data_IF_328502539923
#
_entry.id   IF_328502539923
#
_cell.length_a   1.000
_cell.length_b   1.000
_cell.length_c   1.000
_cell.angle_alpha   90.00
_cell.angle_beta   90.00
_cell.angle_gamma   90.00
#
_symmetry.space_group_name_H-M   'P 1'
#
loop_
_entity.id
_entity.type
_entity.pdbx_description
1 polymer ?
#
# COMPACT_ATOMS: atom_id res chain seq x y z
N UNK A 1 -19.92 2.44 -16.07
CA UNK A 1 -19.64 1.49 -15.27
C UNK A 1 -19.43 -0.30 -16.07
N UNK A 2 -19.33 -0.51 -17.15
CA UNK A 2 -19.22 -1.56 -17.97
C UNK A 2 -17.37 -1.92 -17.49
N UNK A 3 -16.69 -0.63 -17.97
CA UNK A 3 -15.37 -0.94 -17.50
C UNK A 3 -14.35 -1.52 -16.61
N UNK A 4 -15.19 -1.22 -15.27
CA UNK A 4 -14.88 -1.55 -13.58
C UNK A 4 -14.76 -2.78 -13.22
N UNK A 5 -15.63 -4.12 -14.22
CA UNK A 5 -15.09 -5.53 -14.69
C UNK A 5 -13.92 -6.22 -14.64
N UNK A 6 -13.14 -5.08 -15.59
CA UNK A 6 -11.81 -5.86 -16.25
C UNK A 6 -10.69 -5.52 -15.45
N UNK A 7 -10.26 -4.93 -14.30
CA UNK A 7 -9.65 -5.37 -13.36
C UNK A 7 -9.75 -6.88 -12.43
N UNK A 8 -10.82 -6.91 -12.21
CA UNK A 8 -11.30 -8.07 -11.46
C UNK A 8 -10.98 -9.86 -12.62
N UNK A 9 -10.92 -9.28 -13.30
CA UNK A 9 -10.30 -10.13 -14.50
C UNK A 9 -9.14 -10.45 -14.76
N UNK A 10 -8.56 -8.77 -15.50
CA UNK A 10 -6.85 -9.17 -15.60
C UNK A 10 -5.98 -8.96 -14.36
N UNK A 11 -6.59 -8.97 -13.14
CA UNK A 11 -5.44 -9.22 -12.02
C UNK A 11 -5.17 -10.19 -11.90
N UNK A 12 -6.62 -11.17 -11.73
CA UNK A 12 -6.24 -12.64 -11.42
C UNK A 12 -5.57 -12.98 -12.74
N UNK A 13 -5.67 -13.08 -13.72
CA UNK A 13 -5.43 -13.65 -14.79
C UNK A 13 -3.64 -13.51 -14.94
N UNK A 14 -3.17 -12.12 -14.54
CA UNK A 14 -1.99 -11.96 -14.51
C UNK A 14 -1.03 -12.80 -13.38
N UNK A 15 -2.25 -12.42 -11.70
CA UNK A 15 -1.38 -13.30 -10.58
C UNK A 15 -1.66 -14.99 -11.08
N UNK A 16 -2.21 -15.33 -12.01
CA UNK A 16 -2.13 -16.81 -12.40
C UNK A 16 -0.89 -17.26 -13.52
N UNK A 17 -0.86 -16.24 -14.42
CA UNK A 17 0.06 -16.56 -14.93
C UNK A 17 1.43 -15.95 -15.10
N UNK A 18 1.72 -15.01 -13.96
CA UNK A 18 3.08 -14.58 -13.24
C UNK A 18 4.07 -16.36 -13.05
N UNK A 19 4.96 -16.73 -13.28
CA UNK A 19 5.96 -17.68 -13.30
C UNK A 19 6.98 -17.13 -12.27
N UNK A 20 7.17 -18.11 -12.17
CA UNK A 20 8.55 -17.62 -11.00
C UNK A 20 8.80 -16.73 -9.88
N UNK A 21 9.71 -16.46 -8.91
CA UNK A 21 9.98 -15.18 -7.77
C UNK A 21 10.68 -13.87 -8.73
N UNK A 22 9.94 -12.87 -8.22
CA UNK A 22 10.74 -11.81 -8.32
C UNK A 22 11.72 -11.31 -7.15
N UNK A 23 10.95 -11.41 -5.92
CA UNK A 23 11.89 -11.42 -4.43
C UNK A 23 11.60 -12.48 -3.63
N UNK A 24 12.41 -13.22 -2.42
CA UNK A 24 12.07 -14.01 -1.83
C UNK A 24 10.89 -13.87 -0.51
N UNK A 25 10.44 -12.17 -0.64
CA UNK A 25 9.66 -12.01 0.21
C UNK A 25 8.14 -12.58 0.05
N UNK A 26 8.19 -12.44 -1.36
CA UNK A 26 6.83 -13.48 -2.12
C UNK A 26 6.14 -14.42 -1.06
N UNK A 27 6.91 -15.13 -0.65
CA UNK A 27 7.13 -16.53 0.17
C UNK A 27 7.84 -16.30 1.55
N UNK A 28 8.75 -15.79 2.02
CA UNK A 28 9.05 -15.70 2.98
C UNK A 28 8.71 -14.87 4.34
N UNK A 29 7.94 -14.07 3.61
CA UNK A 29 7.46 -12.67 4.37
C UNK A 29 5.63 -12.96 4.08
N UNK A 30 5.67 -14.11 3.52
CA UNK A 30 3.87 -14.42 3.36
C UNK A 30 3.47 -15.45 3.34
N UNK A 31 3.70 -16.28 2.25
CA UNK A 31 3.04 -17.36 1.88
C UNK A 31 3.80 -18.84 2.85
N UNK A 32 4.96 -18.48 2.92
CA UNK A 32 5.59 -20.09 4.08
C UNK A 32 5.10 -19.37 5.09
N UNK A 33 5.40 -18.75 6.21
CA UNK A 33 4.75 -18.46 7.40
C UNK A 33 3.29 -18.67 7.53
N UNK A 34 2.44 -18.05 6.50
CA UNK A 34 1.03 -18.82 6.86
C UNK A 34 0.93 -20.20 6.45
N UNK A 35 1.26 -20.65 5.58
CA UNK A 35 1.37 -22.17 5.17
C UNK A 35 2.38 -22.92 6.46
N UNK A 36 2.91 -22.47 7.44
CA UNK A 36 3.39 -23.15 8.48
C UNK A 36 2.50 -22.77 9.65
N UNK A 37 1.98 -21.86 9.52
CA UNK A 37 0.78 -21.65 10.69
C UNK A 37 -0.30 -22.46 10.66
N UNK A 38 -0.89 -23.05 9.18
CA UNK A 38 -1.52 -24.14 9.12
C UNK A 38 -1.48 -25.34 9.05
N UNK A 39 -0.19 -25.80 8.71
CA UNK A 39 0.06 -27.25 8.00
C UNK A 39 1.31 -27.67 9.42
N UNK A 40 2.06 -26.73 10.06
CA UNK A 40 2.77 -27.00 10.26
C UNK A 40 4.05 -27.40 10.84
N UNK A 41 4.65 -27.09 9.66
CA UNK A 41 5.86 -27.06 8.68
C UNK A 41 6.22 -26.29 7.54
N UNK A 42 7.47 -26.06 7.32
CA UNK A 42 7.77 -24.97 6.57
C UNK A 42 9.00 -24.55 7.09
N UNK A 43 9.62 -23.04 6.03
CA UNK A 43 11.12 -22.64 6.49
C UNK A 43 10.42 -21.25 7.04
N UNK A 44 11.49 -20.80 8.24
CA UNK A 44 11.16 -19.65 8.56
C UNK A 44 12.45 -19.23 8.73
N UNK A 45 12.41 -17.55 8.25
CA UNK A 45 13.71 -16.68 7.97
C UNK A 45 14.09 -16.49 9.10
N UNK A 46 15.19 -16.11 9.76
CA UNK A 46 15.57 -15.02 10.88
C UNK A 46 14.87 -13.98 11.72
N UNK A 47 13.66 -13.12 10.61
CA UNK A 47 13.25 -12.16 10.96
C UNK A 47 12.40 -13.17 11.87
N UNK A 48 11.72 -14.11 11.88
CA UNK A 48 10.57 -14.55 12.43
C UNK A 48 11.03 -15.32 13.47
N UNK A 49 12.20 -16.20 13.70
CA UNK A 49 12.87 -16.41 14.86
C UNK A 49 13.93 -15.65 15.87
N UNK A 50 14.19 -14.50 15.10
CA UNK A 50 14.53 -13.83 16.56
C UNK A 50 14.33 -13.46 17.53
N UNK A 51 14.92 -13.19 18.60
CA UNK A 51 14.21 -13.06 20.01
C UNK A 51 14.88 -11.40 20.62
N UNK A 52 13.96 -10.26 20.20
CA UNK A 52 12.59 -10.74 19.92
C UNK A 52 12.08 -10.62 18.73
N UNK A 53 11.34 -11.20 18.04
CA UNK A 53 10.72 -11.66 16.56
C UNK A 53 10.42 -10.02 16.11
N UNK A 54 10.59 -9.35 14.53
CA UNK A 54 10.44 -8.68 13.86
C UNK A 54 9.16 -8.04 12.87
N UNK A 55 8.73 -9.43 12.96
CA UNK A 55 8.22 -9.75 11.66
C UNK A 55 6.38 -10.39 12.21
N UNK A 56 4.97 -9.37 11.71
CA UNK A 56 3.60 -9.63 12.55
C UNK A 56 3.02 -10.90 11.30
N UNK A 57 2.46 -11.69 11.90
CA UNK A 57 1.67 -12.50 11.35
C UNK A 57 0.74 -12.07 10.64
N UNK A 58 0.53 -10.72 10.81
CA UNK A 58 -0.91 -10.02 10.63
C UNK A 58 -0.60 -9.66 9.02
N UNK A 59 0.04 -9.77 8.11
CA UNK A 59 0.03 -9.67 6.87
C UNK A 59 -0.10 -11.64 6.32
N UNK A 60 0.65 -12.63 6.86
CA UNK A 60 0.50 -13.72 6.25
C UNK A 60 -0.70 -14.73 6.40
N UNK A 61 -1.39 -14.07 7.44
CA UNK A 61 -3.14 -14.44 8.29
C UNK A 61 -3.83 -14.31 7.14
N UNK A 62 -3.64 -13.64 6.10
CA UNK A 62 -4.42 -13.56 5.30
C UNK A 62 -4.71 -14.65 4.58
N UNK A 63 -3.32 -15.15 3.94
CA UNK A 63 -3.82 -16.54 3.05
C UNK A 63 -3.71 -17.94 3.88
N UNK A 64 -4.07 -17.70 5.64
CA UNK A 64 -4.50 -19.03 6.34
C UNK A 64 -5.56 -19.33 6.01
N UNK A 65 -6.66 -18.55 6.12
CA UNK A 65 -7.99 -19.00 5.85
C UNK A 65 -8.49 -20.20 4.53
N UNK A 66 -7.68 -19.52 3.74
CA UNK A 66 -7.46 -20.51 2.12
C UNK A 66 -6.73 -21.34 2.34
N UNK A 67 -5.54 -21.68 2.98
CA UNK A 67 -4.82 -22.78 3.19
C UNK A 67 -5.68 -24.01 4.09
N UNK A 68 -6.27 -23.18 5.65
CA UNK A 68 -6.90 -24.39 6.11
C UNK A 68 -8.15 -24.77 5.14
N UNK A 69 -9.07 -23.99 4.73
CA UNK A 69 -10.43 -24.76 3.20
C UNK A 69 -9.48 -25.70 2.69
N UNK A 70 -8.06 -25.32 2.02
CA UNK A 70 -7.61 -26.17 1.06
C UNK A 70 -7.25 -28.11 2.16
N UNK A 71 -6.65 -27.33 3.31
CA UNK A 71 -6.63 -28.77 4.18
C UNK A 71 -7.64 -29.60 4.15
N UNK A 72 -8.85 -29.01 4.55
CA UNK A 72 -10.20 -29.44 5.09
C UNK A 72 -11.11 -30.30 3.42
N UNK A 73 -10.49 -29.50 2.35
CA UNK A 73 -11.26 -30.68 1.53
C UNK A 73 -10.16 -31.15 0.79
N UNK A 74 -9.23 -31.74 1.38
CA UNK A 74 -8.03 -32.22 0.73
C UNK A 74 -7.69 -31.53 -0.36
N UNK A 75 -7.38 -30.43 -0.50
CA UNK A 75 -6.98 -30.17 -1.95
C UNK A 75 -5.65 -28.90 -1.56
N UNK A 76 -4.96 -29.54 -0.13
CA UNK A 76 -3.48 -28.80 -0.19
C UNK A 76 -2.63 -29.52 -0.90
N UNK A 77 -2.45 -30.65 -1.88
CA UNK A 77 -1.50 -31.60 -2.95
C UNK A 77 -1.82 -30.79 -4.32
N UNK A 78 -0.81 -30.61 -4.38
CA UNK A 78 -0.65 -29.80 -5.69
C UNK A 78 -1.02 -28.51 -6.50
N UNK A 79 -1.44 -28.22 -7.57
CA UNK A 79 -1.70 -26.64 -8.28
C UNK A 79 -2.19 -25.85 -7.50
N UNK A 80 -3.64 -26.05 -6.80
CA UNK A 80 -3.95 -25.65 -6.14
C UNK A 80 -3.59 -24.65 -5.39
N UNK A 81 -2.74 -25.23 -4.16
CA UNK A 81 -1.70 -24.77 -3.01
C UNK A 81 -1.42 -23.77 -3.51
N UNK A 82 -0.64 -23.63 -4.88
CA UNK A 82 0.21 -22.59 -5.34
C UNK A 82 -0.74 -21.45 -6.44
N UNK A 83 -2.04 -21.62 -7.29
CA UNK A 83 -2.61 -21.12 -7.33
C UNK A 83 -3.63 -20.14 -6.91
N UNK A 84 -4.18 -20.76 -5.51
CA UNK A 84 -5.22 -20.17 -4.88
C UNK A 84 -4.62 -18.69 -4.25
N UNK A 85 -3.63 -18.68 -3.35
CA UNK A 85 -2.79 -17.36 -3.32
C UNK A 85 -3.21 -16.21 -4.50
N UNK A 86 -2.42 -17.11 -5.32
CA UNK A 86 -1.90 -15.74 -6.52
C UNK A 86 -3.57 -15.60 -7.30
N UNK A 87 -4.38 -16.55 -7.25
CA UNK A 87 -5.87 -15.32 -7.31
C UNK A 87 -6.05 -14.79 -6.22
N UNK A 88 -5.82 -14.67 -5.25
CA UNK A 88 -6.60 -14.03 -4.47
C UNK A 88 -5.61 -12.69 -3.85
N UNK A 89 -4.66 -12.87 -4.16
CA UNK A 89 -3.64 -11.68 -4.52
C UNK A 89 -3.68 -10.93 -5.67
N UNK A 90 -3.78 -11.57 -6.89
CA UNK A 90 -4.57 -10.59 -7.75
C UNK A 90 -6.26 -10.11 -7.77
N UNK A 91 -7.14 -10.71 -7.28
CA UNK A 91 -8.07 -9.90 -6.49
C UNK A 91 -7.92 -9.02 -5.67
N UNK A 92 -7.38 -8.87 -4.30
CA UNK A 92 -6.72 -7.91 -3.97
C UNK A 92 -6.26 -6.98 -4.61
N UNK A 93 -5.35 -7.19 -5.87
CA UNK A 93 -4.76 -5.98 -6.35
C UNK A 93 -5.42 -5.56 -7.10
N UNK A 94 -6.95 -5.82 -7.67
CA UNK A 94 -8.17 -5.39 -8.50
C UNK A 94 -8.47 -4.57 -7.62
N UNK A 95 -8.42 -4.35 -6.60
CA UNK A 95 -9.10 -3.15 -4.94
C UNK A 95 -8.65 -1.86 -5.41
N UNK A 96 -6.88 -2.49 -6.00
CA UNK A 96 -6.09 -1.11 -6.27
C UNK A 96 -6.55 -0.16 -7.60
N UNK A 97 -7.07 -0.88 -8.60
CA UNK A 97 -7.57 -0.62 -9.89
C UNK A 97 -8.97 0.34 -9.29
N UNK A 98 -9.69 -0.49 -9.07
CA UNK A 98 -11.15 0.18 -8.34
C UNK A 98 -11.30 1.11 -8.09
N UNK A 99 -10.51 1.50 -6.61
CA UNK A 99 -10.88 2.54 -6.03
C UNK A 99 -9.85 3.48 -6.57
N UNK A 100 -8.51 3.20 -7.23
CA UNK A 100 -7.94 4.13 -7.99
C UNK A 100 -8.77 5.15 -9.11
N UNK A 101 -9.65 4.29 -9.54
CA UNK A 101 -10.63 4.93 -10.47
C UNK A 101 -11.36 5.99 -9.98
N UNK A 102 -12.08 5.28 -8.98
CA UNK A 102 -12.93 5.88 -8.36
C UNK A 102 -12.13 7.31 -7.35
N UNK A 103 -11.00 7.19 -6.94
CA UNK A 103 -10.54 8.31 -6.74
C UNK A 103 -9.80 9.22 -7.98
N UNK A 104 -9.41 8.54 -8.51
CA UNK A 104 -9.60 9.95 -9.63
C UNK A 104 -10.77 10.26 -10.26
N UNK A 105 -11.54 9.87 -10.54
CA UNK A 105 -13.08 9.93 -10.59
C UNK A 105 -13.14 11.10 -9.69
N UNK A 106 -13.31 11.30 -8.77
CA UNK A 106 -13.57 12.11 -7.34
C UNK A 106 -13.28 12.92 -7.39
N UNK A 107 -11.43 13.02 -7.68
CA UNK A 107 -10.67 14.54 -8.15
C UNK A 107 -11.06 15.31 -9.13
N UNK A 108 -10.84 14.33 -10.18
CA UNK A 108 -10.73 14.86 -11.76
C UNK A 108 -11.86 14.40 -12.81
N UNK A 109 -12.66 13.98 -12.22
CA UNK A 109 -13.82 13.67 -13.10
C UNK A 109 -13.73 12.39 -14.02
N UNK A 110 -14.66 11.85 -14.88
CA UNK A 110 -14.87 10.43 -15.51
C UNK A 110 -13.52 10.44 -16.39
N UNK A 111 -13.18 11.87 -17.47
CA UNK A 111 -12.24 11.62 -18.45
C UNK A 111 -10.76 10.75 -17.98
N UNK A 112 -10.44 12.00 -16.54
CA UNK A 112 -9.44 11.17 -15.88
C UNK A 112 -8.99 10.12 -15.33
N UNK A 113 -10.14 9.73 -14.94
CA UNK A 113 -10.63 7.98 -13.91
C UNK A 113 -9.92 7.55 -15.23
N UNK A 114 -10.89 7.41 -16.15
CA UNK A 114 -10.14 6.12 -17.22
C UNK A 114 -9.14 6.26 -18.07
N UNK A 115 -8.71 7.47 -18.12
CA UNK A 115 -6.72 7.44 -18.39
C UNK A 115 -6.41 6.77 -17.38
N UNK A 116 -6.66 7.08 -16.39
CA UNK A 116 -6.17 6.69 -15.11
C UNK A 116 -5.72 4.88 -14.87
N UNK A 117 -7.13 3.87 -15.01
CA UNK A 117 -7.30 2.72 -15.11
C UNK A 117 -6.53 2.51 -16.28
N UNK A 118 -6.75 3.00 -17.25
CA UNK A 118 -5.48 2.77 -18.62
C UNK A 118 -4.35 2.59 -18.24
N UNK A 119 -3.94 3.39 -17.65
CA UNK A 119 -2.21 3.56 -17.54
C UNK A 119 -2.05 2.80 -16.18
N UNK A 120 -2.84 2.03 -15.11
CA UNK A 120 -2.86 1.31 -14.13
C UNK A 120 -2.53 0.29 -15.02
N UNK A 121 -3.98 -0.20 -15.55
CA UNK A 121 -2.95 -1.55 -16.02
C UNK A 121 -2.39 -1.99 -17.49
N UNK A 122 -1.78 -1.14 -17.70
CA UNK A 122 -1.11 -1.22 -18.57
C UNK A 122 0.58 -0.62 -17.82
N UNK A 123 0.79 -0.25 -16.89
CA UNK A 123 1.85 -0.46 -15.92
C UNK A 123 2.33 -1.10 -15.96
N UNK A 124 3.28 -1.23 -16.46
CA UNK A 124 4.94 -2.54 -15.91
C UNK A 124 4.98 -3.07 -14.57
N UNK A 125 5.06 -1.80 -13.99
CA UNK A 125 5.33 -1.97 -12.83
C UNK A 125 4.10 -2.47 -11.63
N UNK A 126 2.81 -2.27 -12.22
CA UNK A 126 1.39 -3.19 -11.82
C UNK A 126 1.46 -4.53 -12.09
N UNK A 127 2.02 -4.77 -13.05
CA UNK A 127 2.40 -6.15 -13.92
C UNK A 127 3.17 -6.93 -13.05
N UNK A 128 4.08 -5.96 -12.68
CA UNK A 128 5.35 -6.93 -12.39
C UNK A 128 5.06 -7.32 -10.79
N UNK A 129 4.53 -6.16 -10.19
CA UNK A 129 4.49 -6.62 -8.56
C UNK A 129 3.33 -6.23 -7.73
N UNK A 130 2.60 -5.79 -8.30
CA UNK A 130 1.03 -5.69 -7.93
C UNK A 130 0.20 -6.74 -7.75
N UNK A 131 0.24 -7.87 -8.45
CA UNK A 131 -0.62 -9.21 -8.18
C UNK A 131 0.20 -9.92 -7.44
N UNK A 132 1.89 -10.33 -6.92
CA UNK A 132 2.20 -10.34 -6.73
C UNK A 132 2.24 -10.12 -4.82
N UNK A 133 2.08 -11.35 -4.01
CA UNK A 133 2.32 -11.47 -2.74
C UNK A 133 3.00 -10.90 -1.86
N UNK A 134 3.20 -9.59 -2.31
CA UNK A 134 3.91 -8.17 -1.34
C UNK A 134 3.20 -7.70 -0.37
N UNK A 135 3.70 -7.29 0.81
CA UNK A 135 2.74 -6.10 1.98
C UNK A 135 2.77 -5.15 1.01
N UNK A 136 4.00 -4.74 0.04
CA UNK A 136 3.86 -3.35 -0.66
C UNK A 136 2.49 -3.61 -1.93
N UNK A 137 2.09 -4.35 -2.02
CA UNK A 137 1.36 -4.60 -2.91
C UNK A 137 -0.29 -4.26 -2.03
N UNK A 138 -0.44 -4.78 -0.90
CA UNK A 138 -1.58 -4.42 -0.16
C UNK A 138 -1.47 -3.33 0.24
N UNK A 139 -0.14 -2.39 1.01
CA UNK A 139 -0.46 -1.45 1.44
C UNK A 139 -0.68 -0.57 -0.24
N UNK A 140 0.19 -0.81 -0.82
CA UNK A 140 -0.60 -0.17 -1.95
C UNK A 140 -2.26 0.01 -2.46
N UNK A 141 -2.73 -0.97 -2.31
CA UNK A 141 -4.41 -1.10 -2.51
C UNK A 141 -4.94 0.05 -1.13
N UNK A 142 -5.03 -0.68 -0.20
CA UNK A 142 -4.95 0.12 1.47
C UNK A 142 -4.60 2.04 1.19
N UNK A 143 -3.52 2.17 0.84
CA UNK A 143 -3.77 3.66 0.62
C UNK A 143 -4.44 4.14 -0.17
N UNK A 144 -4.57 3.67 -1.81
CA UNK A 144 -5.69 4.50 -2.23
C UNK A 144 -6.58 3.83 -1.93
N UNK A 145 -7.29 3.22 -1.37
CA UNK A 145 -8.73 3.05 -0.64
C UNK A 145 -8.98 4.31 0.58
N UNK A 146 -7.74 4.19 1.28
CA UNK A 146 -8.12 5.05 2.31
C UNK A 146 -8.15 6.74 1.65
N UNK A 147 -7.32 7.28 0.11
CA UNK A 147 -7.16 8.08 -0.35
C UNK A 147 -8.59 8.61 -0.96
N UNK A 148 -9.16 7.60 -1.20
CA UNK A 148 -10.65 7.72 -1.76
C UNK A 148 -11.55 8.16 -1.15
N UNK A 149 -11.49 7.96 0.44
CA UNK A 149 -12.42 8.38 1.59
C UNK A 149 -11.30 9.19 1.88
N UNK A 150 -10.30 9.75 2.23
CA UNK A 150 -9.89 10.84 2.68
C UNK A 150 -10.21 12.45 2.61
N UNK A 151 -10.43 13.32 3.46
CA UNK A 151 -10.76 14.48 2.97
C UNK A 151 -10.02 15.76 2.36
N UNK A 152 -9.59 14.93 1.27
CA UNK A 152 -8.89 16.14 0.40
C UNK A 152 -9.59 16.87 -0.22
N UNK A 153 -10.62 17.23 -0.16
CA UNK A 153 -11.03 18.29 -0.77
C UNK A 153 -12.67 18.36 -0.12
N UNK A 154 -12.46 20.08 0.50
CA UNK A 154 -14.24 20.58 0.98
C UNK A 154 -15.23 20.45 -0.09
N UNK A 155 -16.31 20.02 0.25
CA UNK A 155 -17.62 20.32 -0.96
C UNK A 155 -17.76 19.41 -1.52
N UNK A 156 -16.84 18.15 -2.32
CA UNK A 156 -17.12 17.08 -2.76
C UNK A 156 -18.53 16.50 -2.39
N UNK A 157 -19.54 16.82 -2.66
CA UNK A 157 -20.61 16.00 -2.33
C UNK A 157 -20.47 14.33 -2.07
N UNK A 158 -20.07 13.36 -2.11
CA UNK A 158 -19.66 12.17 -1.98
C UNK A 158 -18.98 11.60 -0.71
N UNK A 159 -19.79 11.62 0.36
CA UNK A 159 -19.22 10.60 1.35
C UNK A 159 -17.71 10.75 1.96
N UNK A 160 -17.69 12.10 2.50
CA UNK A 160 -16.28 11.84 3.80
C UNK A 160 -16.33 10.90 4.81
N UNK A 161 -16.23 10.00 4.89
CA UNK A 161 -15.88 8.89 5.64
C UNK A 161 -14.21 9.31 6.12
N UNK A 162 -13.84 9.93 7.39
CA UNK A 162 -12.61 9.75 7.79
C UNK A 162 -12.52 8.34 8.53
N UNK A 163 -13.34 8.05 9.25
CA UNK A 163 -13.58 7.14 10.20
C UNK A 163 -12.96 5.80 9.91
N UNK A 164 -13.92 5.46 8.06
CA UNK A 164 -13.50 4.48 7.39
C UNK A 164 -11.64 4.61 6.37
N UNK A 165 -11.60 6.46 6.38
CA UNK A 165 -10.59 6.32 6.01
C UNK A 165 -8.90 6.24 6.89
N UNK A 166 -9.26 6.24 8.30
CA UNK A 166 -8.75 5.99 9.54
C UNK A 166 -8.53 4.51 9.62
N UNK A 167 -9.63 3.86 9.55
CA UNK A 167 -9.72 2.30 9.59
C UNK A 167 -8.48 2.00 8.25
N UNK A 168 -8.46 2.33 7.33
CA UNK A 168 -7.70 1.82 6.02
C UNK A 168 -6.52 2.15 6.47
N UNK A 169 -6.32 3.55 6.78
CA UNK A 169 -4.63 3.78 7.17
C UNK A 169 -4.29 2.75 8.36
N UNK A 170 -5.09 2.94 9.04
CA UNK A 170 -4.27 1.98 10.17
C UNK A 170 -4.17 0.32 9.91
N UNK A 171 -4.96 0.01 9.10
CA UNK A 171 -4.75 -1.09 8.55
C UNK A 171 -3.64 -1.26 7.86
N UNK A 172 -3.44 -0.72 7.00
CA UNK A 172 -2.26 -0.14 5.94
C UNK A 172 -0.69 -0.25 7.07
N UNK A 173 -0.95 0.48 8.16
CA UNK A 173 0.16 0.30 8.93
C UNK A 173 0.26 -0.92 9.58
N UNK A 174 -0.75 -1.86 9.95
CA UNK A 174 -0.98 -2.96 10.54
C UNK A 174 -0.06 -4.06 9.79
N UNK A 175 -0.23 -4.26 8.29
CA UNK A 175 0.72 -5.04 7.46
C UNK A 175 2.01 -4.50 7.01
N UNK A 176 2.24 -2.89 7.47
CA UNK A 176 3.36 -2.75 7.12
C UNK A 176 3.80 -0.99 8.32
N UNK A 177 4.56 -1.21 9.36
CA UNK A 177 4.56 0.10 9.98
C UNK A 177 5.09 1.32 9.20
N UNK A 178 5.96 0.75 8.07
CA UNK A 178 6.43 1.71 7.48
C UNK A 178 5.39 3.10 6.76
N UNK A 179 4.23 2.39 6.56
CA UNK A 179 2.88 3.06 6.04
C UNK A 179 2.49 4.82 6.98
N UNK A 180 2.91 4.73 7.96
CA UNK A 180 2.99 5.58 9.29
C UNK A 180 3.37 6.76 8.41
N UNK A 181 4.41 7.15 7.44
CA UNK A 181 5.53 7.70 6.70
C UNK A 181 4.30 8.62 5.52
N UNK A 182 3.23 7.94 5.27
CA UNK A 182 2.06 8.56 4.20
C UNK A 182 1.15 9.21 5.10
N UNK A 183 0.97 8.26 6.35
CA UNK A 183 -0.26 9.24 7.13
C UNK A 183 0.12 10.52 8.07
N UNK A 184 0.97 10.46 8.30
CA UNK A 184 1.57 11.47 9.32
C UNK A 184 1.58 12.46 8.35
N UNK A 185 2.14 12.81 7.13
CA UNK A 185 2.16 14.02 6.19
C UNK A 185 0.30 14.45 6.25
N UNK A 186 -0.44 13.52 5.60
CA UNK A 186 -1.92 13.31 5.54
C UNK A 186 -2.84 13.97 6.81
N UNK A 187 -2.33 13.71 7.89
CA UNK A 187 -2.79 13.78 9.26
C UNK A 187 -2.32 15.04 9.72
N UNK A 188 -1.21 15.36 9.44
CA UNK A 188 -0.62 17.02 9.59
C UNK A 188 -1.18 17.87 9.17
N UNK A 189 -1.75 17.52 7.86
CA UNK A 189 -2.24 18.74 7.07
C UNK A 189 -3.57 18.48 6.92
N UNK A 190 -4.21 17.54 7.44
CA UNK A 190 -5.68 17.72 7.72
C UNK A 190 -6.31 18.23 8.98
N UNK A 191 -4.81 18.18 10.11
CA UNK A 191 -5.04 18.86 11.49
C UNK A 191 -4.82 20.29 11.52
N UNK A 192 -3.89 20.58 10.33
CA UNK A 192 -3.27 22.43 10.08
C UNK A 192 -4.59 22.57 9.24
N UNK A 193 -4.99 22.63 8.23
CA UNK A 193 -6.20 22.82 7.55
C UNK A 193 -7.39 23.07 8.56
N UNK A 194 -7.81 21.94 9.61
CA UNK A 194 -8.99 22.19 10.57
C UNK A 194 -8.57 23.61 11.50
N UNK A 195 -6.92 23.69 12.18
CA UNK A 195 -7.08 24.65 13.13
C UNK A 195 -6.88 26.23 12.37
N UNK A 196 -6.55 25.94 10.87
CA UNK A 196 -6.46 27.24 10.42
C UNK A 196 -7.84 27.79 9.80
N UNK A 197 -8.75 26.90 9.41
CA UNK A 197 -10.51 27.14 9.27
C UNK A 197 -11.29 27.17 11.24
N UNK A 198 -10.00 27.51 12.09
CA UNK A 198 -10.96 27.71 13.31
C UNK A 198 -11.49 26.67 13.84
N UNK A 199 -11.51 25.73 13.37
CA UNK A 199 -12.00 24.24 13.91
C UNK A 199 -11.50 23.71 14.87
N UNK A 200 -11.94 22.61 16.15
CA UNK A 200 -11.41 22.07 16.78
C UNK A 200 -11.01 20.98 16.19
N UNK A 201 -9.93 20.45 16.48
CA UNK A 201 -9.05 18.93 16.35
C UNK A 201 -9.25 18.30 17.29
N UNK A 202 -10.17 18.09 18.02
CA UNK A 202 -10.40 16.72 18.97
C UNK A 202 -11.21 16.26 18.47
N UNK A 203 -12.49 16.09 17.67
CA UNK A 203 -12.81 14.73 17.10
C UNK A 203 -12.19 13.77 16.17
N UNK A 204 -11.03 14.87 15.14
CA UNK A 204 -9.83 13.94 14.46
C UNK A 204 -9.10 13.39 15.32
N UNK A 205 -8.34 13.66 16.32
CA UNK A 205 -7.11 13.43 17.02
C UNK A 205 -8.15 11.88 17.85
N UNK A 206 -9.32 12.27 18.52
CA UNK A 206 -9.69 11.25 19.71
C UNK A 206 -10.11 9.79 18.15
N UNK A 207 -10.45 10.41 17.05
CA UNK A 207 -11.07 8.90 16.02
C UNK A 207 -9.82 8.22 15.85
N UNK A 208 -8.10 9.49 15.93
CA UNK A 208 -7.19 8.65 15.44
C UNK A 208 -7.03 7.80 16.66
N UNK A 209 -6.92 8.32 17.97
CA UNK A 209 -6.76 7.67 19.11
C UNK A 209 -7.20 6.12 19.26
N UNK A 210 -8.58 6.53 19.08
CA UNK A 210 -9.81 5.29 18.76
C UNK A 210 -9.23 4.13 18.21
N UNK A 211 -9.37 4.37 16.69
CA UNK A 211 -8.64 3.34 15.43
C UNK A 211 -6.94 2.99 16.02
N UNK A 212 -5.80 3.75 15.97
CA UNK A 212 -4.66 3.81 16.48
C UNK A 212 -4.47 2.50 17.89
N UNK A 213 -5.82 2.77 18.98
CA UNK A 213 -5.47 1.99 20.07
C UNK A 213 -5.88 0.59 19.67
N UNK A 214 -7.27 0.66 18.87
CA UNK A 214 -7.84 -0.73 18.53
C UNK A 214 -6.59 -1.95 17.53
N UNK A 215 -6.10 -1.05 16.82
CA UNK A 215 -4.69 -1.90 15.80
C UNK A 215 -3.89 -1.87 16.42
N UNK A 216 -3.44 -1.03 17.25
CA UNK A 216 -2.72 -1.44 18.23
C UNK A 216 -2.48 -2.76 18.91
N UNK A 217 -3.85 -2.97 19.60
CA UNK A 217 -4.17 -4.12 20.69
C UNK A 217 -4.43 -5.98 19.46
N UNK A 218 -5.10 -5.14 18.41
CA UNK A 218 -5.23 -6.20 17.27
C UNK A 218 -3.51 -6.60 16.82
N UNK A 219 -2.96 -5.91 16.68
CA UNK A 219 -1.00 -6.41 16.59
C UNK A 219 -0.68 -6.91 17.86
N UNK A 220 -1.13 -6.74 18.63
CA UNK A 220 0.08 -7.49 19.73
C UNK A 220 -1.23 -8.03 19.94
N UNK A 221 -2.22 -8.78 19.81
CA UNK A 221 -3.07 -9.58 20.15
C UNK A 221 -2.52 -10.75 19.22
N UNK A 222 -2.57 -10.50 17.75
CA UNK A 222 -2.03 -11.45 16.72
C UNK A 222 -0.44 -11.97 16.80
N UNK A 223 0.05 -11.06 17.25
CA UNK A 223 1.84 -11.37 17.37
C UNK A 223 1.69 -12.21 18.81
N UNK A 224 1.61 -11.93 19.87
CA UNK A 224 1.19 -12.82 20.86
C UNK A 224 0.63 -14.27 21.08
N UNK A 225 -0.58 -14.21 20.27
CA UNK A 225 -0.58 -15.65 19.95
C UNK A 225 -0.24 -16.05 19.26
N UNK A 226 0.35 -15.70 18.09
CA UNK A 226 1.57 -16.52 16.93
C UNK A 226 2.59 -16.84 17.74
N UNK A 227 3.49 -16.23 18.75
CA UNK A 227 4.60 -16.33 19.35
C UNK A 227 4.52 -17.08 20.36
N UNK A 228 3.07 -17.36 21.07
CA UNK A 228 2.99 -17.79 22.72
C UNK A 228 3.76 -16.85 23.77
N UNK A 229 4.38 -15.72 23.28
CA UNK A 229 4.38 -14.86 24.33
C UNK A 229 3.93 -13.38 24.11
N UNK A 230 4.06 -12.50 25.22
CA UNK A 230 3.82 -10.80 24.54
C UNK A 230 4.64 -10.13 24.02
N UNK A 231 3.75 -10.10 22.48
CA UNK A 231 4.90 -9.73 21.46
C UNK A 231 4.56 -8.24 20.72
N UNK A 232 5.35 -7.58 20.39
CA UNK A 232 4.66 -6.25 19.61
C UNK A 232 5.56 -6.17 18.74
N UNK A 233 5.69 -6.33 17.44
CA UNK A 233 6.62 -6.75 16.35
C UNK A 233 6.53 -5.31 15.61
N UNK A 234 5.70 -4.39 15.52
CA UNK A 234 6.10 -2.98 15.16
C UNK A 234 7.49 -2.28 16.08
N UNK A 235 7.01 -2.52 17.39
CA UNK A 235 8.37 -1.57 18.30
C UNK A 235 10.00 -2.63 17.70
N UNK A 236 9.61 -4.07 17.88
CA UNK A 236 10.83 -4.78 17.46
C UNK A 236 11.57 -4.35 16.27
N UNK A 237 10.60 -4.46 15.37
CA UNK A 237 11.10 -3.57 13.69
C UNK A 237 11.56 -2.96 13.46
N UNK A 238 11.07 -1.68 14.55
CA UNK A 238 11.71 -0.36 14.32
C UNK A 238 12.86 -0.51 15.31
N UNK A 239 13.31 -1.05 16.39
CA UNK A 239 14.60 -1.10 16.96
C UNK A 239 15.56 -1.51 16.16
N UNK A 240 15.69 -2.90 15.94
CA UNK A 240 16.34 -3.61 14.18
C UNK A 240 16.40 -2.82 13.47
N UNK A 241 15.67 -1.98 12.73
CA UNK A 241 16.12 -1.34 11.59
C UNK A 241 16.56 0.04 12.23
N UNK A 242 16.57 0.40 12.89
CA UNK A 242 17.69 1.45 13.60
C UNK A 242 19.02 1.08 13.71
N UNK A 243 19.30 -0.35 13.92
CA UNK A 243 21.11 -0.77 13.77
C UNK A 243 21.34 -0.94 12.12
N UNK A 244 22.71 -1.20 12.34
CA UNK A 244 23.18 -1.53 11.22
C UNK A 244 22.66 -2.48 10.20
N UNK A 245 21.78 -3.86 10.73
CA UNK A 245 21.39 -4.80 9.72
C UNK A 245 20.68 -4.40 8.87
N UNK A 246 20.08 -3.15 8.63
CA UNK A 246 19.43 -2.35 7.47
C UNK A 246 20.54 -2.67 6.23
N UNK A 247 21.77 -2.32 6.90
CA UNK A 247 23.20 -1.68 5.79
C UNK A 247 23.38 -3.31 5.44
N UNK A 248 23.25 -4.31 5.70
CA UNK A 248 23.74 -5.62 5.17
C UNK A 248 23.01 -5.80 4.08
N UNK A 249 21.58 -5.57 4.26
CA UNK A 249 20.95 -5.70 2.83
C UNK A 249 21.48 -4.97 1.39
N UNK A 250 22.74 -4.17 1.99
CA UNK A 250 22.96 -3.54 0.55
C UNK A 250 22.54 -1.52 0.98
N UNK A 251 23.40 -1.39 0.67
CA UNK A 251 23.57 0.52 0.78
C UNK A 251 23.27 1.40 -0.63
N UNK A 252 22.24 1.84 -0.47
CA UNK A 252 21.85 2.64 -2.19
C UNK A 252 22.53 4.54 -1.71
N UNK A 253 22.85 4.91 -2.59
CA UNK A 253 23.28 6.54 -2.73
C UNK A 253 21.60 7.40 -2.40
N UNK A 254 21.68 8.66 -2.04
CA UNK A 254 20.67 8.96 -1.65
C UNK A 254 19.60 9.58 -2.92
N UNK A 255 20.36 9.73 -3.47
CA UNK A 255 19.34 10.10 -4.85
C UNK A 255 18.65 8.76 -5.99
N UNK A 256 19.03 7.43 -4.81
CA UNK A 256 18.29 6.62 -5.70
C UNK A 256 16.94 6.51 -6.20
N UNK A 257 15.97 7.18 -5.33
CA UNK A 257 14.49 7.28 -5.28
C UNK A 257 14.04 7.55 -6.86
N UNK A 258 14.93 8.96 -6.85
CA UNK A 258 14.77 10.04 -8.36
C UNK A 258 15.56 9.12 -9.27
N UNK A 259 16.95 9.02 -9.17
CA UNK A 259 17.30 8.32 -10.67
C UNK A 259 17.14 6.92 -10.94
N UNK A 260 16.45 6.00 -10.13
CA UNK A 260 16.21 5.26 -10.71
C UNK A 260 15.15 4.16 -10.29
N UNK A 261 14.11 4.73 -8.89
CA UNK A 261 13.26 3.72 -8.52
C UNK A 261 11.57 4.69 -9.21
N UNK A 262 12.09 6.01 -9.39
CA UNK A 262 10.82 6.84 -10.45
C UNK A 262 11.18 6.73 -11.79
N UNK A 263 11.91 6.39 -12.02
CA UNK A 263 12.19 6.08 -13.52
C UNK A 263 11.49 4.41 -13.85
N UNK A 264 11.72 3.17 -13.18
CA UNK A 264 11.55 1.95 -12.99
C UNK A 264 9.78 2.33 -12.45
N UNK A 265 9.34 2.83 -11.46
CA UNK A 265 8.03 2.44 -11.68
C UNK A 265 7.05 3.41 -12.86
N UNK A 266 7.32 4.33 -13.01
CA UNK A 266 6.70 5.12 -14.03
C UNK A 266 6.72 4.56 -15.38
N UNK A 267 8.34 4.22 -15.63
CA UNK A 267 8.30 3.67 -16.98
C UNK A 267 8.11 4.57 -18.18
N UNK A 268 7.34 4.06 -19.00
CA UNK A 268 6.41 5.04 -20.10
C UNK A 268 5.82 6.34 -19.64
N UNK A 269 5.39 6.44 -18.87
CA UNK A 269 4.13 6.99 -18.18
C UNK A 269 5.06 8.32 -17.62
N UNK A 270 6.73 8.28 -17.07
CA UNK A 270 7.24 9.27 -16.58
C UNK A 270 7.20 10.68 -16.94
N UNK A 271 7.34 11.05 -18.24
CA UNK A 271 7.23 12.06 -18.70
C UNK A 271 5.88 12.53 -18.60
N UNK A 272 4.46 12.47 -18.84
CA UNK A 272 3.09 12.25 -17.88
C UNK A 272 3.42 12.58 -16.87
N UNK A 273 3.85 12.16 -15.85
CA UNK A 273 4.24 12.07 -14.28
C UNK A 273 4.82 13.63 -13.87
N UNK A 274 5.65 13.78 -14.64
CA UNK A 274 6.45 15.28 -14.50
C UNK A 274 5.47 16.35 -15.27
N UNK A 275 5.13 16.44 -16.01
CA UNK A 275 3.86 17.00 -16.54
C UNK A 275 3.46 17.66 -15.68
N UNK A 276 2.23 16.24 -15.39
CA UNK A 276 1.16 16.58 -14.56
C UNK A 276 1.24 17.15 -13.23
N UNK A 277 2.82 16.74 -12.87
CA UNK A 277 2.84 17.72 -11.12
C UNK A 277 3.38 18.85 -11.62
N UNK A 278 3.51 19.07 -12.80
CA UNK A 278 3.17 20.82 -13.07
C UNK A 278 2.02 21.55 -12.85
N UNK A 279 1.47 20.54 -13.71
CA UNK A 279 -0.04 21.42 -14.06
C UNK A 279 -0.97 21.10 -12.77
N UNK A 280 -0.36 20.20 -11.55
CA UNK A 280 -1.19 20.45 -10.43
C UNK A 280 -0.91 21.63 -9.70
N UNK A 281 0.12 22.84 -9.74
CA UNK A 281 0.40 23.94 -9.31
C UNK A 281 -0.68 24.96 -9.81
N UNK A 282 -1.24 24.76 -11.11
CA UNK A 282 -1.80 25.55 -12.10
C UNK A 282 -3.71 25.69 -11.46
N UNK A 283 -3.91 24.14 -10.55
CA UNK A 283 -5.19 23.61 -10.57
C UNK A 283 -6.06 25.07 -9.78
N UNK A 284 -7.00 25.65 -10.15
CA UNK A 284 -7.23 26.41 -8.72
C UNK A 284 -8.81 26.06 -7.77
N UNK A 285 -8.60 26.30 -6.56
CA UNK A 285 -10.36 25.92 -5.99
C UNK A 285 -8.95 24.74 -5.04
N UNK A 286 -10.49 24.09 -4.24
CA UNK A 286 -9.83 23.01 -3.40
C UNK A 286 -9.35 21.53 -4.42
N UNK A 287 -9.88 21.21 -5.09
CA UNK A 287 -9.34 20.26 -6.10
C UNK A 287 -7.43 20.55 -6.53
N UNK A 288 -7.44 22.13 -6.79
CA UNK A 288 -5.92 22.53 -6.99
C UNK A 288 -5.01 22.58 -5.31
N UNK A 289 -5.81 22.17 -4.17
CA UNK A 289 -5.21 22.18 -2.99
C UNK A 289 -5.19 20.57 -2.52
N UNK A 290 -6.16 19.66 -2.94
CA UNK A 290 -5.93 18.65 -2.43
C UNK A 290 -4.71 18.01 -3.82
N UNK A 291 -4.69 17.89 -4.81
CA UNK A 291 -3.70 18.18 -5.59
C UNK A 291 -2.21 18.34 -5.10
N UNK A 292 -2.21 19.39 -4.76
CA UNK A 292 -0.96 19.64 -4.13
C UNK A 292 -0.37 19.09 -2.76
N UNK A 293 -1.41 18.71 -1.98
CA UNK A 293 -1.16 17.74 -0.83
C UNK A 293 -0.97 15.80 -1.49
N UNK A 294 -1.45 16.04 -2.38
CA UNK A 294 -1.02 14.54 -3.36
C UNK A 294 0.80 14.73 -3.75
N UNK A 295 1.00 15.71 -3.79
CA UNK A 295 2.08 16.10 -4.34
C UNK A 295 3.49 16.37 -3.26
N UNK A 296 2.84 16.86 -2.77
CA UNK A 296 3.86 17.06 -1.42
C UNK A 296 4.05 15.91 -0.54
N UNK A 297 2.71 15.26 -0.73
CA UNK A 297 2.82 13.82 -0.17
C UNK A 297 4.19 12.71 -0.75
N UNK A 298 3.86 12.57 -2.40
CA UNK A 298 5.30 12.19 -2.79
C UNK A 298 6.44 13.12 -3.16
N UNK A 299 6.78 13.77 -2.68
CA UNK A 299 7.78 14.50 -2.06
C UNK A 299 8.27 14.14 -0.84
N UNK A 300 7.67 14.19 0.48
CA UNK A 300 7.52 13.88 1.69
C UNK A 300 8.01 12.26 1.74
N UNK A 301 7.58 11.17 0.87
CA UNK A 301 7.79 9.94 1.29
C UNK A 301 9.34 9.45 0.30
N UNK A 302 9.06 10.05 -0.27
CA UNK A 302 10.83 9.63 -1.69
C UNK A 302 12.28 10.77 -0.33
N UNK A 303 11.52 11.55 -0.11
CA UNK A 303 12.68 12.55 0.60
C UNK A 303 12.59 11.21 2.36
N UNK A 304 11.89 10.94 3.01
CA UNK A 304 11.79 10.23 3.90
C UNK A 304 12.89 8.90 3.79
N UNK A 305 12.48 8.18 2.28
CA UNK A 305 12.67 7.01 2.24
C UNK A 305 14.29 7.42 1.80
N UNK A 306 14.59 8.26 1.28
CA UNK A 306 16.18 8.72 0.61
C UNK A 306 17.16 8.95 1.75
N UNK A 307 16.91 8.93 3.11
CA UNK A 307 17.64 8.71 3.79
C UNK A 307 18.04 7.39 4.83
N UNK A 308 16.86 6.78 3.90
CA UNK A 308 17.32 5.37 4.64
C UNK A 308 18.43 4.27 3.70
N UNK A 309 19.39 3.76 4.62
CA UNK A 309 20.57 2.88 3.47
C UNK A 309 20.53 2.49 3.12
N UNK A 310 19.22 1.12 3.61
CA UNK A 310 18.43 0.44 2.33
C UNK A 310 17.28 0.93 1.70
N UNK A 311 17.26 0.82 0.43
CA UNK A 311 16.44 1.59 -0.39
C UNK A 311 16.09 -0.14 -1.84
N UNK A 312 15.00 0.14 -1.86
CA UNK A 312 13.99 -0.71 -2.80
C UNK A 312 13.08 0.12 -3.33
N UNK A 313 12.45 0.07 -4.78
CA UNK A 313 11.52 0.37 -5.82
C UNK A 313 9.86 -0.01 -5.37
N UNK A 314 10.09 -0.77 -4.60
CA UNK A 314 8.95 -1.56 -4.01
C UNK A 314 8.84 -0.62 -3.20
N UNK A 315 9.33 -0.01 -2.22
CA UNK A 315 8.95 0.73 -1.15
C UNK A 315 8.07 2.19 -1.06
N UNK A 316 8.25 2.60 -2.16
CA UNK A 316 7.48 3.89 -3.11
C UNK A 316 6.09 3.05 -4.05
N UNK A 317 6.02 1.83 -3.72
CA UNK A 317 4.74 1.04 -4.30
C UNK A 317 3.36 2.17 -4.44
N UNK A 318 2.95 2.58 -2.83
CA UNK A 318 1.67 2.82 -2.97
C UNK A 318 2.02 4.28 -2.96
N UNK A 319 2.90 4.76 -3.57
CA UNK A 319 2.63 6.09 -4.24
C UNK A 319 2.48 6.45 -5.51
N UNK A 320 2.11 4.61 -6.43
CA UNK A 320 2.27 4.57 -7.78
C UNK A 320 0.64 5.23 -8.32
N UNK A 321 -0.54 4.49 -7.79
CA UNK A 321 -1.29 5.33 -7.92
C UNK A 321 -1.45 6.86 -8.13
N UNK A 322 -0.64 7.51 -6.83
CA UNK A 322 -0.79 9.45 -7.29
C UNK A 322 0.23 9.72 -8.63
N UNK A 323 0.88 8.54 -8.78
CA UNK A 323 1.81 8.69 -10.20
C UNK A 323 1.07 8.86 -11.06
N UNK A 324 0.09 7.76 -11.65
CA UNK A 324 -0.79 7.10 -12.17
C UNK A 324 -1.83 8.01 -12.65
N UNK A 325 -2.35 9.11 -11.55
CA UNK A 325 -3.17 10.46 -11.15
C UNK A 325 -2.27 11.53 -12.09
N UNK A 326 -1.54 11.88 -11.76
CA UNK A 326 -0.95 12.73 -12.14
C UNK A 326 -0.45 12.92 -13.68
N UNK A 327 -0.20 11.44 -14.50
CA UNK A 327 0.10 11.14 -15.49
C UNK A 327 -1.10 11.08 -16.52
N UNK A 328 -2.67 10.46 -15.65
CA UNK A 328 -3.63 10.93 -16.25
C UNK A 328 -4.08 12.04 -16.32
N UNK A 329 -4.19 12.74 -15.31
CA UNK A 329 -4.30 15.17 -15.67
C UNK A 329 -3.54 15.14 -16.74
N UNK A 330 -2.15 14.99 -16.92
CA UNK A 330 -1.39 15.37 -18.10
C UNK A 330 -2.02 15.12 -19.49
N UNK A 331 -2.34 13.55 -19.82
CA UNK A 331 -3.01 13.34 -21.02
C UNK A 331 -4.28 13.43 -21.09
N UNK A 332 -4.91 14.02 -19.69
CA UNK A 332 -6.60 14.46 -20.19
C UNK A 332 -6.24 15.63 -20.41
N UNK A 333 -5.41 16.62 -20.29
CA UNK A 333 -5.26 18.16 -20.80
C UNK A 333 -4.62 18.33 -22.26
N UNK A 334 -4.32 16.95 -23.14
CA UNK A 334 -3.62 17.11 -24.25
C UNK A 334 -5.08 16.71 -25.15
#
# INVERSE_FOLDING_TARGET
>A
MSWLILPFIVRPIIGVLTQGFFQPDEYFQSLEPAHRAVFGYGHLTWEWVAQPPIRSIAYPAIWMPLYSALQWAGLDNGALLVLAPKLLSGLLASLTDFFGWKFARKLYGPRVANVWLLLSLTSIFHVLALSRTFSNSLETTLTVASLYHWPLVDGLYVHHDLTTALFLAALSCLIRPTSAIIWTILGGELLIRTVTKGQSVVPILSKVAIVGTLFSLIQSGLDTTYYGNPTFTPLNFLRVNLSSVSSFYGVNQWHYYFTQALPILCTTSLPFVVHGGWLVKMLPGEIGRGSRTLFNLCRWVITAYSFMSHKEWRFIHPLLPIFHLFAALSLASL
#
